data_IF_530650629651
#
_entry.id   IF_530650629651
#
_cell.length_a   1.000
_cell.length_b   1.000
_cell.length_c   1.000
_cell.angle_alpha   90.00
_cell.angle_beta   90.00
_cell.angle_gamma   90.00
#
_symmetry.space_group_name_H-M   'P 1'
#
loop_
_entity.id
_entity.type
_entity.pdbx_description
1 polymer ?
#
# COMPACT_ATOMS: atom_id res chain seq x y z
N UNK A 1 6.76 28.18 7.88
CA UNK A 1 8.00 27.82 9.12
C UNK A 1 8.62 26.77 7.62
N UNK A 2 9.84 27.14 7.18
CA UNK A 2 10.72 26.71 6.52
C UNK A 2 11.35 25.10 6.96
N UNK A 3 10.85 24.64 7.18
CA UNK A 3 11.17 23.26 7.60
C UNK A 3 12.05 22.36 6.59
N UNK A 4 12.45 23.01 5.76
CA UNK A 4 13.33 21.89 4.31
C UNK A 4 14.76 22.76 4.32
N UNK A 5 15.42 23.91 4.91
CA UNK A 5 16.53 23.62 5.07
C UNK A 5 17.36 23.15 6.29
N UNK A 6 18.22 21.15 5.34
CA UNK A 6 19.32 20.79 6.38
C UNK A 6 19.94 22.03 5.79
N UNK A 7 21.37 22.29 6.93
CA UNK A 7 21.86 23.17 6.96
C UNK A 7 23.39 22.30 7.10
N UNK A 8 23.56 20.63 7.12
CA UNK A 8 24.52 20.13 7.17
C UNK A 8 24.18 18.73 6.70
N UNK A 9 25.37 17.66 6.25
CA UNK A 9 24.84 16.59 5.52
C UNK A 9 24.80 15.48 6.71
N UNK A 10 23.65 14.57 6.63
CA UNK A 10 23.23 13.63 7.52
C UNK A 10 24.22 11.95 6.64
N UNK A 11 23.81 11.05 7.20
CA UNK A 11 24.12 9.78 7.47
C UNK A 11 23.29 8.96 7.59
N UNK A 12 22.97 7.65 6.65
CA UNK A 12 21.79 6.63 7.19
C UNK A 12 22.87 5.19 6.78
N UNK A 13 23.16 4.62 8.44
CA UNK A 13 23.85 3.48 8.18
C UNK A 13 22.76 2.06 7.39
N UNK A 14 23.17 0.79 7.13
CA UNK A 14 22.50 -0.04 6.79
C UNK A 14 22.14 -0.85 7.89
N UNK A 15 20.54 -0.38 8.01
CA UNK A 15 19.56 -1.77 8.95
C UNK A 15 19.75 -3.48 8.83
N UNK A 16 20.75 -3.95 9.87
CA UNK A 16 20.90 -5.55 9.70
C UNK A 16 19.59 -5.81 10.30
N UNK A 17 18.94 -6.78 10.18
CA UNK A 17 18.15 -7.77 10.74
C UNK A 17 18.38 -9.26 10.36
N UNK A 18 17.97 -10.01 11.38
CA UNK A 18 18.39 -11.65 10.75
C UNK A 18 16.49 -12.32 10.70
N UNK A 19 15.79 -11.89 11.46
CA UNK A 19 14.55 -12.17 11.71
C UNK A 19 12.86 -11.77 11.21
N UNK A 20 13.50 -10.78 10.50
CA UNK A 20 12.44 -9.36 9.66
C UNK A 20 13.27 -8.46 9.39
N UNK A 21 12.48 -8.13 8.25
CA UNK A 21 12.89 -6.56 7.92
C UNK A 21 11.42 -5.66 7.72
N UNK A 22 11.28 -4.54 7.66
CA UNK A 22 9.89 -4.05 7.17
C UNK A 22 10.80 -2.40 6.60
N UNK A 23 10.68 -1.90 5.33
CA UNK A 23 10.96 -0.70 4.82
C UNK A 23 9.86 -0.19 3.66
N UNK A 24 9.34 1.09 4.40
CA UNK A 24 8.18 1.69 3.75
C UNK A 24 8.47 2.89 3.77
N UNK A 25 7.97 4.26 3.13
CA UNK A 25 8.25 5.56 3.37
C UNK A 25 7.66 6.26 4.79
N UNK A 26 6.82 5.53 5.12
CA UNK A 26 5.98 6.01 6.73
C UNK A 26 6.24 5.25 8.00
N UNK A 27 6.92 5.73 8.67
CA UNK A 27 7.41 5.09 9.70
C UNK A 27 5.97 4.22 10.63
N UNK A 28 4.69 4.89 10.43
CA UNK A 28 3.95 3.90 11.34
C UNK A 28 3.48 2.78 10.35
N UNK A 29 3.69 2.71 9.36
CA UNK A 29 3.29 1.42 8.53
C UNK A 29 4.40 0.74 8.39
N UNK A 30 5.61 1.43 8.60
CA UNK A 30 7.12 0.18 8.87
C UNK A 30 6.46 -0.92 10.19
N UNK A 31 5.93 -0.21 11.43
CA UNK A 31 5.63 -0.37 12.44
C UNK A 31 4.63 -1.12 12.47
N UNK A 32 3.53 -1.20 11.69
CA UNK A 32 2.91 -2.00 11.74
C UNK A 32 2.96 -3.41 11.11
N UNK A 33 3.75 -3.17 10.14
CA UNK A 33 4.44 -4.37 9.76
C UNK A 33 5.50 -5.41 10.45
N UNK A 34 6.33 -4.42 11.18
CA UNK A 34 7.49 -5.41 12.01
C UNK A 34 6.30 -5.83 13.28
N UNK A 35 5.44 -5.05 13.88
CA UNK A 35 4.50 -5.57 14.89
C UNK A 35 4.04 -7.07 14.58
N UNK A 36 3.64 -7.30 13.25
CA UNK A 36 3.12 -8.31 12.70
C UNK A 36 4.07 -9.15 12.09
N UNK A 37 5.31 -9.24 12.38
CA UNK A 37 6.10 -10.30 12.31
C UNK A 37 6.70 -10.08 13.89
N UNK A 38 6.76 -9.60 14.72
CA UNK A 38 7.09 -9.72 15.91
C UNK A 38 5.95 -10.76 16.61
N UNK A 39 4.30 -10.69 15.93
CA UNK A 39 3.41 -11.48 16.52
C UNK A 39 3.43 -12.79 15.79
N UNK A 40 4.46 -13.18 15.37
CA UNK A 40 4.62 -14.72 14.49
C UNK A 40 3.90 -14.56 13.23
N UNK A 41 3.96 -13.57 12.80
CA UNK A 41 3.32 -13.27 11.36
C UNK A 41 4.74 -13.81 10.26
N UNK A 42 4.02 -13.74 8.96
CA UNK A 42 5.26 -14.05 7.89
C UNK A 42 5.42 -12.65 7.07
N UNK A 43 6.42 -12.42 5.91
CA UNK A 43 7.07 -11.52 5.48
C UNK A 43 5.29 -10.95 4.56
N UNK A 44 4.25 -12.06 4.12
CA UNK A 44 2.90 -11.42 3.17
C UNK A 44 2.54 -11.25 4.41
N UNK A 45 2.19 -11.29 5.32
CA UNK A 45 1.39 -11.10 6.47
C UNK A 45 1.69 -9.32 7.52
N UNK A 46 2.95 -9.43 7.03
CA UNK A 46 3.43 -7.81 7.47
C UNK A 46 3.38 -7.04 6.39
N UNK A 47 3.64 -7.35 4.89
CA UNK A 47 3.61 -6.81 3.60
C UNK A 47 1.92 -5.92 3.74
N UNK A 48 1.02 -6.93 4.32
CA UNK A 48 -0.58 -6.49 4.34
C UNK A 48 -0.96 -5.32 5.37
N UNK A 49 -0.18 -5.84 6.46
CA UNK A 49 -0.86 -4.82 7.62
C UNK A 49 0.27 -3.51 7.18
N UNK A 50 1.38 -3.23 6.74
CA UNK A 50 2.08 -2.41 6.02
C UNK A 50 1.39 -1.21 5.04
N UNK A 51 0.82 -1.97 3.76
CA UNK A 51 0.69 -1.33 3.35
C UNK A 51 -1.37 -0.75 3.54
N UNK A 52 -2.31 -1.47 4.10
CA UNK A 52 -3.31 -1.17 4.66
C UNK A 52 -3.12 -0.20 5.79
N UNK A 53 -2.11 0.18 6.41
CA UNK A 53 -1.48 0.90 7.11
C UNK A 53 -1.58 2.58 6.23
N UNK A 54 -0.63 2.46 5.32
CA UNK A 54 -0.10 3.34 4.02
C UNK A 54 -1.29 4.38 3.50
N UNK A 55 -2.53 3.04 3.67
CA UNK A 55 -3.79 3.40 2.92
C UNK A 55 -4.88 4.82 3.73
N UNK A 56 -4.01 4.87 5.22
CA UNK A 56 -4.35 5.61 5.93
C UNK A 56 -3.36 6.68 6.27
N UNK A 57 -2.17 6.54 6.94
CA UNK A 57 -1.17 7.38 7.19
C UNK A 57 -0.46 8.24 5.54
N UNK A 58 -0.51 7.48 4.59
CA UNK A 58 -0.03 8.39 3.65
C UNK A 58 -1.25 8.32 2.28
N UNK A 59 -2.43 9.26 2.43
CA UNK A 59 -3.35 8.74 1.60
C UNK A 59 -3.21 9.58 0.16
N UNK A 60 -2.35 10.39 0.20
CA UNK A 60 -2.01 11.58 -0.72
C UNK A 60 -1.06 10.12 -1.94
N UNK A 61 -0.83 9.12 -1.81
CA UNK A 61 0.14 8.10 -2.30
C UNK A 61 -0.52 6.91 -3.08
N UNK A 62 -1.02 6.51 -1.72
CA UNK A 62 -2.15 4.92 -1.96
C UNK A 62 -3.52 4.71 -1.49
N UNK A 63 -4.09 3.92 -1.51
CA UNK A 63 -5.60 3.76 -1.14
C UNK A 63 -6.10 2.19 -1.55
N UNK A 64 -7.22 1.87 -0.83
CA UNK A 64 -8.06 1.09 -1.00
C UNK A 64 -8.77 0.80 -2.55
N UNK A 65 -8.91 1.87 -2.94
CA UNK A 65 -9.57 1.88 -4.37
C UNK A 65 -8.31 2.06 -5.22
N UNK A 66 -6.95 1.73 -5.18
CA UNK A 66 -6.06 1.60 -6.27
C UNK A 66 -6.07 -0.16 -6.69
N UNK A 67 -5.24 0.05 -6.94
CA UNK A 67 -4.36 -1.74 -7.25
C UNK A 67 -2.95 -1.82 -6.79
N UNK A 68 -2.74 -3.47 -7.23
CA UNK A 68 -1.88 -3.53 -6.59
C UNK A 68 -0.91 -4.99 -7.40
N UNK A 69 0.72 -4.50 -7.04
CA UNK A 69 1.48 -5.67 -7.57
C UNK A 69 2.41 -6.11 -6.38
N UNK A 70 2.75 -7.25 -6.66
CA UNK A 70 3.36 -8.06 -6.01
C UNK A 70 4.22 -8.81 -6.43
N UNK A 71 5.75 -9.15 -5.86
CA UNK A 71 6.70 -10.03 -6.06
C UNK A 71 7.17 -10.86 -5.02
N UNK A 72 6.33 -12.24 -4.53
CA UNK A 72 6.76 -13.14 -3.54
C UNK A 72 7.43 -13.67 -3.72
N UNK A 73 8.70 -14.06 -2.75
CA UNK A 73 9.25 -15.21 -2.91
C UNK A 73 8.73 -16.43 -1.72
N UNK A 74 8.43 -17.38 -2.00
CA UNK A 74 7.69 -18.32 -0.94
C UNK A 74 9.14 -19.33 -0.87
N UNK A 75 9.71 -19.21 0.45
CA UNK A 75 10.76 -20.10 0.65
C UNK A 75 10.14 -21.11 0.90
N UNK A 76 9.07 -22.18 1.16
CA UNK A 76 8.48 -23.37 0.96
C UNK A 76 8.77 -23.90 -0.20
N UNK A 77 8.04 -22.73 -1.54
CA UNK A 77 8.52 -23.51 -2.52
C UNK A 77 9.70 -23.26 -3.36
N UNK A 78 9.97 -22.43 -3.15
CA UNK A 78 11.79 -21.85 -3.27
C UNK A 78 11.64 -21.65 -4.57
N UNK A 79 10.13 -20.77 -4.86
CA UNK A 79 9.82 -19.95 -6.26
C UNK A 79 9.10 -18.98 -5.82
N UNK A 80 9.75 -18.26 -7.03
CA UNK A 80 9.49 -16.51 -7.27
C UNK A 80 7.84 -16.68 -8.02
N UNK A 81 6.79 -16.05 -7.05
CA UNK A 81 5.68 -15.57 -7.59
C UNK A 81 5.25 -14.20 -8.34
N UNK A 82 4.65 -13.79 -9.37
CA UNK A 82 3.69 -12.77 -9.20
C UNK A 82 2.47 -12.77 -9.38
N UNK A 83 2.21 -11.36 -8.62
CA UNK A 83 0.54 -11.11 -8.06
C UNK A 83 0.41 -9.91 -9.07
N UNK A 84 -0.47 -10.21 -10.14
CA UNK A 84 -1.11 -8.71 -10.47
C UNK A 84 -2.34 -8.71 -9.81
N UNK A 85 -3.08 -7.44 -9.66
CA UNK A 85 -4.00 -6.61 -8.81
C UNK A 85 -4.61 -5.72 -9.38
N UNK A 86 -4.38 -5.41 -11.17
CA UNK A 86 -4.69 -4.16 -11.89
C UNK A 86 -5.72 -4.69 -12.37
N UNK A 87 -6.61 -3.55 -11.67
CA UNK A 87 -8.01 -4.44 -12.30
C UNK A 87 -8.44 -3.40 -13.64
N UNK A 88 -9.58 -3.94 -14.20
CA UNK A 88 -9.94 -3.64 -15.58
C UNK A 88 -10.41 -2.47 -16.08
N UNK A 89 -10.57 -2.10 -16.61
CA UNK A 89 -11.45 -1.12 -17.28
C UNK A 89 -12.89 -1.46 -17.27
N UNK A 90 -14.20 -0.33 -16.77
CA UNK A 90 -14.93 -1.03 -16.86
C UNK A 90 -15.83 -1.22 -18.09
N UNK A 91 -16.96 -2.50 -18.15
CA UNK A 91 -16.82 -2.60 -19.30
C UNK A 91 -17.74 -1.97 -20.47
N UNK A 92 -18.28 -0.66 -19.67
CA UNK A 92 -19.14 -0.03 -20.62
C UNK A 92 -18.43 1.29 -21.03
N UNK A 93 -16.77 1.37 -20.07
CA UNK A 93 -16.34 2.30 -20.75
C UNK A 93 -15.41 1.97 -22.13
N UNK A 94 -15.86 2.59 -23.02
CA UNK A 94 -15.61 1.99 -24.37
C UNK A 94 -15.00 3.89 -24.70
N UNK A 95 -13.70 3.47 -25.86
CA UNK A 95 -13.07 4.60 -26.66
C UNK A 95 -14.23 5.49 -27.07
N UNK A 96 -15.56 4.82 -27.92
CA UNK A 96 -16.50 5.70 -28.54
C UNK A 96 -17.28 6.43 -27.81
N UNK A 97 -17.55 5.74 -26.11
CA UNK A 97 -18.44 6.37 -25.13
C UNK A 97 -17.70 7.89 -24.75
N UNK A 98 -16.35 7.55 -24.45
CA UNK A 98 -15.89 8.60 -24.04
C UNK A 98 -15.40 9.82 -24.99
N UNK A 99 -15.64 9.29 -26.67
CA UNK A 99 -15.50 10.60 -26.99
C UNK A 99 -17.19 11.32 -27.41
N UNK A 100 -18.02 9.94 -27.60
CA UNK A 100 -19.30 10.55 -27.67
C UNK A 100 -19.32 11.58 -26.06
N UNK A 101 -18.87 11.85 -25.05
CA UNK A 101 -18.95 12.49 -24.01
C UNK A 101 -18.02 13.66 -23.88
N UNK A 102 -17.42 14.21 -25.56
CA UNK A 102 -16.74 15.20 -25.65
C UNK A 102 -15.16 15.22 -25.32
N UNK A 103 -14.81 14.02 -24.87
CA UNK A 103 -13.39 13.92 -24.34
C UNK A 103 -12.53 13.40 -25.67
N UNK A 104 -11.27 14.12 -26.38
CA UNK A 104 -10.09 13.28 -26.96
C UNK A 104 -9.21 12.40 -26.56
N UNK A 105 -9.08 12.41 -25.22
CA UNK A 105 -8.25 11.96 -24.11
C UNK A 105 -9.20 11.26 -22.55
N UNK A 106 -8.64 10.62 -21.80
CA UNK A 106 -9.27 10.17 -20.79
C UNK A 106 -8.67 10.94 -19.76
N UNK A 107 -9.87 12.19 -19.30
CA UNK A 107 -9.70 12.91 -18.31
C UNK A 107 -9.03 12.71 -16.98
N UNK A 108 -8.04 13.61 -16.42
CA UNK A 108 -7.23 12.86 -15.38
C UNK A 108 -8.03 12.62 -14.14
N UNK A 109 -8.93 13.73 -13.72
CA UNK A 109 -10.04 13.75 -12.59
C UNK A 109 -11.46 13.34 -12.79
N UNK A 110 -12.21 13.21 -11.70
CA UNK A 110 -13.59 12.22 -11.98
C UNK A 110 -13.96 10.88 -12.06
N UNK A 111 -15.13 10.33 -12.79
CA UNK A 111 -15.49 9.20 -12.57
C UNK A 111 -14.85 8.59 -13.35
N UNK A 112 -14.38 9.23 -15.14
CA UNK A 112 -14.36 8.31 -15.81
C UNK A 112 -12.95 7.79 -15.83
N UNK A 113 -11.81 8.27 -15.64
CA UNK A 113 -10.45 7.23 -15.59
C UNK A 113 -10.93 6.18 -13.95
N UNK A 114 -11.72 6.17 -13.62
CA UNK A 114 -11.87 5.28 -12.50
C UNK A 114 -11.98 3.79 -12.70
N UNK A 115 -11.10 2.78 -12.84
CA UNK A 115 -10.80 1.40 -13.36
C UNK A 115 -11.49 0.64 -12.48
N UNK A 116 -12.38 -0.93 -12.48
CA UNK A 116 -12.30 -1.63 -11.00
C UNK A 116 -11.36 -1.83 -10.01
N UNK A 117 -11.40 -1.29 -8.99
CA UNK A 117 -10.09 -1.58 -8.11
C UNK A 117 -9.40 -3.20 -7.80
N UNK A 118 -8.33 -3.01 -8.11
CA UNK A 118 -7.69 -4.53 -7.42
C UNK A 118 -7.31 -4.84 -6.22
N UNK A 119 -6.79 -3.30 -5.59
CA UNK A 119 -5.72 -3.58 -4.44
C UNK A 119 -6.71 -4.50 -3.55
N UNK A 120 -7.46 -4.63 -2.70
CA UNK A 120 -8.09 -5.06 -1.72
C UNK A 120 -8.12 -6.90 -2.30
N UNK A 121 -8.64 -6.63 -3.24
CA UNK A 121 -8.82 -8.24 -4.07
C UNK A 121 -7.12 -9.02 -3.97
N UNK A 122 -6.29 -8.18 -4.51
CA UNK A 122 -4.79 -8.34 -4.46
C UNK A 122 -4.51 -8.76 -3.09
N UNK A 123 -4.64 -8.37 -2.24
CA UNK A 123 -4.27 -8.82 -0.61
C UNK A 123 -5.23 -10.27 -0.49
N UNK A 124 -6.37 -9.75 -0.43
CA UNK A 124 -6.98 -10.95 -0.22
C UNK A 124 -6.12 -12.03 -0.91
N UNK A 125 -5.78 -12.30 -1.98
CA UNK A 125 -5.21 -13.44 -3.17
C UNK A 125 -4.29 -13.77 -2.63
N UNK A 126 -3.34 -13.03 -2.00
CA UNK A 126 -2.15 -13.27 -1.55
C UNK A 126 -1.88 -13.53 -0.02
N UNK A 127 -3.11 -13.16 0.71
CA UNK A 127 -2.93 -13.95 2.15
C UNK A 127 -3.68 -15.28 2.01
N UNK A 128 -4.46 -15.61 1.01
CA UNK A 128 -4.55 -17.07 0.68
C UNK A 128 -4.30 -17.94 0.74
N UNK A 129 -3.15 -17.33 -0.41
CA UNK A 129 -1.37 -18.25 -0.93
C UNK A 129 -0.99 -18.41 0.22
N UNK A 130 -0.10 -17.30 0.80
CA UNK A 130 0.95 -16.95 1.87
C UNK A 130 0.66 -16.49 2.90
N UNK A 131 -0.41 -16.30 3.47
CA UNK A 131 -0.84 -15.50 4.55
C UNK A 131 -0.76 -16.45 5.75
N UNK A 132 -0.53 -16.47 7.15
CA UNK A 132 -0.32 -17.28 8.36
C UNK A 132 -1.75 -16.71 8.98
N UNK A 133 -2.00 -14.99 9.33
CA UNK A 133 -2.88 -14.78 10.36
C UNK A 133 -4.24 -14.17 9.46
N UNK A 134 -4.93 -13.68 10.22
CA UNK A 134 -6.81 -13.36 9.80
C UNK A 134 -6.33 -11.67 9.76
N UNK A 135 -7.24 -11.31 8.80
CA UNK A 135 -7.65 -9.76 8.58
C UNK A 135 -7.92 -9.23 9.63
N UNK A 136 -8.73 -9.14 10.76
CA UNK A 136 -8.78 -8.93 11.77
C UNK A 136 -7.51 -8.30 12.71
N UNK A 137 -6.65 -9.25 12.37
CA UNK A 137 -5.08 -9.09 13.08
C UNK A 137 -4.45 -8.22 12.65
N UNK A 138 -4.25 -8.05 11.08
CA UNK A 138 -3.69 -7.41 10.24
C UNK A 138 -4.36 -5.94 9.75
N UNK A 139 -5.00 -5.80 10.20
CA UNK A 139 -6.24 -4.80 10.17
C UNK A 139 -6.35 -3.77 11.19
N UNK A 140 -5.73 -4.51 12.53
CA UNK A 140 -6.07 -3.79 14.06
C UNK A 140 -5.05 -2.53 14.05
N UNK A 141 -3.66 -2.31 13.19
CA UNK A 141 -3.41 -1.18 13.16
C UNK A 141 -4.02 0.37 12.40
N UNK A 142 -4.00 -0.47 11.47
CA UNK A 142 -4.57 0.92 10.08
C UNK A 142 -6.43 1.15 10.74
N UNK A 143 -6.78 0.30 11.04
CA UNK A 143 -7.92 0.44 11.43
C UNK A 143 -8.52 1.90 12.90
N UNK A 144 -7.27 1.10 14.25
CA UNK A 144 -6.90 2.20 15.07
C UNK A 144 -6.52 3.54 14.69
N UNK A 145 -5.28 3.67 13.74
CA UNK A 145 -5.13 4.83 13.15
C UNK A 145 -6.36 5.69 12.34
N UNK A 146 -7.32 4.88 11.56
CA UNK A 146 -8.32 5.17 10.49
C UNK A 146 -9.06 6.41 11.79
N UNK A 147 -9.47 5.43 13.11
CA UNK A 147 -10.01 6.29 14.10
C UNK A 147 -9.64 6.89 15.19
N UNK A 148 -8.65 6.73 15.41
CA UNK A 148 -7.96 7.61 16.89
C UNK A 148 -7.25 8.48 16.17
N UNK A 149 -6.97 8.45 14.68
CA UNK A 149 -5.97 10.01 14.59
C UNK A 149 -4.52 8.82 14.16
N UNK A 150 -3.46 9.85 14.18
CA UNK A 150 -2.42 10.04 13.75
C UNK A 150 -1.62 11.39 13.82
N UNK A 151 -0.09 11.47 14.04
CA UNK A 151 0.85 12.98 13.60
C UNK A 151 0.77 13.11 12.39
N UNK A 152 0.73 14.03 11.74
CA UNK A 152 0.46 14.01 9.95
C UNK A 152 1.85 14.61 10.30
N UNK A 153 2.81 14.03 9.42
CA UNK A 153 4.85 14.10 9.20
C UNK A 153 4.55 15.39 8.18
N UNK A 154 5.53 15.52 8.19
CA UNK A 154 5.85 17.12 7.20
C UNK A 154 5.58 16.80 5.77
N UNK A 155 6.71 15.57 5.90
CA UNK A 155 6.25 14.75 4.06
C UNK A 155 4.63 14.54 3.88
N UNK A 156 3.99 14.75 4.60
CA UNK A 156 2.71 14.18 4.28
C UNK A 156 1.88 15.60 3.89
N UNK A 157 2.21 16.16 4.98
CA UNK A 157 1.30 17.33 5.28
C UNK A 157 2.06 18.78 3.70
N UNK A 158 3.18 18.08 3.44
CA UNK A 158 3.43 18.83 2.00
C UNK A 158 2.03 18.42 0.62
N UNK A 159 1.99 17.13 0.66
CA UNK A 159 1.58 16.33 -0.33
C UNK A 159 0.19 16.47 -0.35
N UNK A 160 -0.35 17.30 0.93
CA UNK A 160 -1.94 16.95 1.16
C UNK A 160 -2.53 18.24 0.66
#
# INVERSE_FOLDING_TARGET
MQFEKYSFPSRRSNVVARNGLVATSQPLAAQAGLAILQAGGNAVDAAIATVATLCVVEPCSTGVGGDAFALIWSAKDKKLYGLNASGPAPAALTSDWIRGQGHDEVPALGPIPVTVPGAVRGWQLALERFGSMGLDTLLSRPIHYARDGYGVSQRIGFAW
#
